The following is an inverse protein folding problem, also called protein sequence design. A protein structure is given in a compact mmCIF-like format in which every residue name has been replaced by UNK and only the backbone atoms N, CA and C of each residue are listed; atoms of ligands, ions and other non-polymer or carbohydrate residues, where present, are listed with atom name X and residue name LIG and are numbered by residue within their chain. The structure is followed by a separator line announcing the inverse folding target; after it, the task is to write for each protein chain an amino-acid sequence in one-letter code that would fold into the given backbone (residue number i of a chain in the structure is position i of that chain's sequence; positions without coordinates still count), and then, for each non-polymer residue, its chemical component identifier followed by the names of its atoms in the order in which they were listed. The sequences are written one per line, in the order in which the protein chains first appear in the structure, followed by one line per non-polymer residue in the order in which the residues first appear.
data_IF_727568994268
#
_entry.id   IF_727568994268
#
_cell.length_a   1.000
_cell.length_b   1.000
_cell.length_c   1.000
_cell.angle_alpha   90.00
_cell.angle_beta   90.00
_cell.angle_gamma   90.00
#
_symmetry.space_group_name_H-M   'P 1'
#
loop_
_entity.id
_entity.type
_entity.pdbx_description
1 polymer ?
#
# COMPACT_ATOMS: atom_id res chain seq x y z
N UNK A 1 78.26 -24.08 -33.65
CA UNK A 1 77.43 -22.70 -33.32
C UNK A 1 76.39 -21.83 -34.26
N UNK A 2 75.39 -22.03 -34.10
CA UNK A 2 74.26 -21.26 -34.96
C UNK A 2 72.81 -21.10 -34.23
N UNK A 3 72.84 -19.86 -33.76
CA UNK A 3 71.45 -19.25 -32.70
C UNK A 3 70.61 -19.34 -33.52
N UNK A 4 69.69 -20.17 -32.62
CA UNK A 4 68.15 -19.68 -33.34
C UNK A 4 67.81 -18.43 -32.91
N UNK A 5 66.76 -18.04 -33.77
CA UNK A 5 65.45 -16.85 -33.25
C UNK A 5 64.38 -16.72 -34.22
N UNK A 6 63.56 -17.45 -33.95
CA UNK A 6 62.27 -17.14 -34.63
C UNK A 6 61.52 -16.22 -34.13
N UNK A 7 60.72 -14.96 -34.90
CA UNK A 7 59.89 -14.26 -35.07
C UNK A 7 59.32 -14.23 -33.62
N UNK A 8 58.68 -12.65 -33.33
CA UNK A 8 58.37 -12.65 -32.12
C UNK A 8 56.41 -12.64 -32.61
N UNK A 9 56.10 -13.14 -31.75
CA UNK A 9 54.49 -13.57 -31.64
C UNK A 9 53.77 -12.09 -30.94
N UNK A 10 52.78 -11.52 -32.11
CA UNK A 10 51.97 -10.19 -31.59
C UNK A 10 51.27 -10.90 -30.77
N UNK A 11 51.33 -10.10 -29.31
CA UNK A 11 49.83 -10.73 -28.37
C UNK A 11 48.95 -9.68 -28.59
N UNK A 12 47.93 -10.13 -29.32
CA UNK A 12 46.59 -9.47 -29.78
C UNK A 12 45.86 -9.39 -28.67
N UNK A 13 45.60 -8.08 -27.34
CA UNK A 13 44.82 -8.33 -26.12
C UNK A 13 43.58 -8.14 -27.14
N UNK A 14 42.86 -9.30 -26.68
CA UNK A 14 41.17 -9.75 -26.64
C UNK A 14 40.56 -8.53 -25.44
N UNK A 15 40.66 -7.46 -25.30
CA UNK A 15 39.54 -6.57 -24.45
C UNK A 15 37.87 -7.31 -24.44
N UNK A 16 37.75 -8.86 -23.73
CA UNK A 16 36.24 -8.46 -23.60
C UNK A 16 35.55 -7.75 -22.35
N UNK A 17 34.82 -6.47 -23.67
CA UNK A 17 33.93 -5.85 -22.90
C UNK A 17 32.52 -6.71 -22.72
N UNK A 18 32.66 -6.75 -20.96
CA UNK A 18 31.60 -7.20 -20.44
C UNK A 18 30.60 -6.37 -20.50
N UNK A 19 29.55 -6.02 -21.24
CA UNK A 19 28.49 -5.10 -21.25
C UNK A 19 27.15 -5.66 -19.93
N UNK A 20 27.58 -5.05 -18.74
CA UNK A 20 26.34 -5.17 -17.77
C UNK A 20 25.12 -4.35 -18.33
N UNK A 21 24.39 -5.28 -19.50
CA UNK A 21 23.12 -5.14 -19.58
C UNK A 21 22.53 -4.25 -18.14
N UNK A 22 21.98 -3.34 -17.87
CA UNK A 22 21.34 -2.90 -17.09
C UNK A 22 20.33 -3.12 -17.96
N UNK A 23 19.22 -4.50 -16.95
CA UNK A 23 17.78 -4.61 -17.46
C UNK A 23 17.12 -3.51 -16.19
N UNK A 24 16.56 -2.79 -17.15
CA UNK A 24 15.15 -1.90 -16.69
C UNK A 24 15.10 -2.71 -15.23
N UNK A 25 14.85 -2.67 -13.92
CA UNK A 25 14.26 -3.09 -12.93
C UNK A 25 12.77 -2.37 -13.36
N UNK A 26 11.72 -3.28 -14.52
CA UNK A 26 10.90 -2.51 -14.49
C UNK A 26 10.18 -2.13 -13.43
N UNK A 27 9.55 -1.24 -13.84
CA UNK A 27 8.65 -0.23 -12.51
C UNK A 27 7.78 -1.05 -12.15
N UNK A 28 7.79 -2.04 -10.94
CA UNK A 28 7.10 -3.19 -10.54
C UNK A 28 5.43 -2.23 -11.24
N UNK A 29 4.67 -3.19 -11.60
CA UNK A 29 3.07 -2.64 -11.74
C UNK A 29 2.47 -3.12 -10.70
N UNK A 30 3.31 -2.54 -9.37
CA UNK A 30 2.72 -2.95 -8.26
C UNK A 30 2.14 -1.55 -7.72
N UNK A 31 1.98 -0.58 -8.32
CA UNK A 31 0.41 -0.26 -8.47
C UNK A 31 -0.76 -1.09 -8.76
N UNK A 32 -0.78 -2.65 -7.92
CA UNK A 32 -1.44 -3.71 -7.89
C UNK A 32 -3.25 -2.70 -7.90
N UNK A 33 -3.93 -3.07 -8.36
CA UNK A 33 -4.94 -2.42 -8.60
C UNK A 33 -6.02 -2.89 -7.46
N UNK A 34 -7.03 -2.64 -7.30
CA UNK A 34 -7.88 -3.01 -6.21
C UNK A 34 -8.30 -4.92 -6.64
N UNK A 35 -7.72 -5.37 -7.14
CA UNK A 35 -8.21 -7.05 -8.04
C UNK A 35 -8.02 -8.41 -7.11
N UNK A 36 -7.00 -8.01 -5.36
CA UNK A 36 -6.61 -9.15 -4.63
C UNK A 36 -7.96 -8.30 -3.59
N UNK A 37 -8.46 -7.48 -3.74
CA UNK A 37 -9.38 -6.82 -2.39
C UNK A 37 -10.60 -7.51 -3.15
N UNK A 38 -11.76 -7.65 -1.88
CA UNK A 38 -12.98 -7.64 -2.18
C UNK A 38 -13.87 -5.87 -2.02
N UNK A 39 -13.75 -5.52 -3.26
CA UNK A 39 -14.16 -3.70 -3.46
C UNK A 39 -15.83 -3.67 -3.30
N UNK A 40 -16.11 -5.34 -3.13
CA UNK A 40 -17.81 -4.75 -2.61
C UNK A 40 -18.66 -4.34 -1.47
N UNK A 41 -17.30 -4.68 -0.37
CA UNK A 41 -17.25 -4.64 1.32
C UNK A 41 -16.53 -4.01 2.23
N UNK A 42 -16.60 -2.87 2.35
CA UNK A 42 -15.58 -2.11 2.91
C UNK A 42 -16.16 -2.14 4.25
N UNK A 43 -14.86 -2.45 4.93
CA UNK A 43 -14.99 -2.58 6.56
C UNK A 43 -14.53 -1.50 7.56
N UNK A 44 -14.53 -1.37 8.88
CA UNK A 44 -14.44 -0.21 9.33
C UNK A 44 -13.43 -0.74 10.45
N UNK A 45 -12.27 -0.73 11.42
CA UNK A 45 -11.80 -1.09 12.25
C UNK A 45 -10.68 0.07 12.95
N UNK A 46 -11.04 0.17 14.65
CA UNK A 46 -9.70 1.22 15.48
C UNK A 46 -9.27 0.43 16.10
N UNK A 47 -7.97 0.45 16.27
CA UNK A 47 -6.64 -0.15 16.89
C UNK A 47 -5.53 0.58 17.05
N UNK A 48 -4.21 -0.04 17.55
CA UNK A 48 -3.72 0.45 17.97
C UNK A 48 -2.36 -0.24 17.13
N UNK A 49 -1.50 0.71 16.18
CA UNK A 49 -0.04 0.05 15.45
C UNK A 49 1.14 -0.81 16.63
N UNK A 50 0.88 -1.88 15.85
CA UNK A 50 2.01 -3.24 16.43
C UNK A 50 2.99 -3.15 15.45
N UNK A 51 2.66 -2.52 14.18
CA UNK A 51 4.34 -3.28 13.52
C UNK A 51 4.34 -1.85 12.66
N UNK A 52 5.48 -1.06 12.24
CA UNK A 52 5.36 -0.35 10.78
C UNK A 52 6.42 -0.93 10.24
N UNK A 53 6.41 -1.36 8.54
CA UNK A 53 7.16 -1.25 7.79
C UNK A 53 7.02 -0.20 6.35
N UNK A 54 7.64 0.78 6.74
CA UNK A 54 7.40 2.34 5.72
C UNK A 54 8.03 2.00 4.33
N UNK A 55 7.80 2.12 3.41
CA UNK A 55 8.54 1.85 2.39
C UNK A 55 7.48 2.15 1.09
N UNK A 56 8.42 1.21 0.09
CA UNK A 56 7.54 0.58 -1.15
C UNK A 56 8.26 -0.17 -1.99
N UNK A 57 6.89 -0.83 -2.77
CA UNK A 57 5.64 -0.18 -3.33
C UNK A 57 4.64 0.15 -2.57
N UNK A 58 4.43 -0.44 -1.27
CA UNK A 58 3.27 -0.28 -0.30
C UNK A 58 4.16 -0.01 1.34
N UNK A 59 3.35 0.75 2.02
CA UNK A 59 4.08 1.04 3.39
C UNK A 59 2.86 -0.29 3.79
N UNK A 60 3.25 -1.10 4.85
CA UNK A 60 2.37 -2.06 5.56
C UNK A 60 2.89 -1.74 6.90
N UNK A 61 1.80 -1.54 7.66
CA UNK A 61 1.10 -1.52 9.35
C UNK A 61 0.02 -2.63 9.65
N UNK A 62 0.98 -3.13 10.36
CA UNK A 62 -0.71 -3.66 11.56
C UNK A 62 -0.59 -3.02 12.80
N UNK A 63 -2.14 -3.29 13.05
CA UNK A 63 -2.86 -2.68 13.72
C UNK A 63 -3.75 -3.93 14.72
N UNK A 64 -3.75 -3.75 15.80
CA UNK A 64 -4.92 -4.50 16.80
C UNK A 64 -5.91 -3.85 15.79
N UNK A 65 -7.06 -5.21 16.52
CA UNK A 65 -8.51 -4.86 16.45
C UNK A 65 -9.12 -4.91 17.77
N UNK A 66 -8.98 -3.36 17.87
CA UNK A 66 -9.70 -3.12 19.44
C UNK A 66 -11.00 -3.02 19.34
N UNK A 67 -11.40 -2.01 18.78
CA UNK A 67 -12.88 -1.56 18.49
C UNK A 67 -13.24 -1.53 16.82
N UNK A 68 -14.95 -2.18 16.22
CA UNK A 68 -15.35 -2.12 15.30
C UNK A 68 -16.68 -1.95 14.83
N UNK A 69 -16.67 -1.65 16.21
CA UNK A 69 -18.16 -0.67 15.71
C UNK A 69 -17.93 1.09 15.04
N UNK A 70 -19.33 1.22 14.09
CA UNK A 70 -18.90 2.50 13.30
C UNK A 70 -18.97 3.59 14.34
N UNK A 71 -18.54 4.52 14.12
CA UNK A 71 -18.12 5.82 14.78
C UNK A 71 -19.39 6.84 14.57
N UNK A 72 -19.99 7.26 15.07
CA UNK A 72 -21.07 8.02 15.16
C UNK A 72 -20.43 8.97 14.01
N UNK A 73 -21.69 9.93 12.34
CA UNK A 73 -21.15 10.80 12.00
C UNK A 73 -19.97 9.82 10.93
N UNK A 74 -19.71 8.56 10.86
CA UNK A 74 -18.36 8.14 9.78
C UNK A 74 -18.76 8.61 8.64
N UNK A 75 -19.88 8.45 8.37
CA UNK A 75 -20.70 8.56 6.38
C UNK A 75 -20.28 10.07 6.50
N UNK A 76 -20.59 11.29 7.42
CA UNK A 76 -20.35 12.18 7.07
C UNK A 76 -19.61 13.37 7.34
N UNK A 77 -18.20 12.61 7.52
CA UNK A 77 -16.86 13.06 7.31
C UNK A 77 -16.16 13.91 6.37
N UNK A 78 -15.52 15.34 6.26
CA UNK A 78 -14.93 15.53 5.32
C UNK A 78 -14.10 14.95 4.86
N UNK A 79 -13.72 14.87 3.33
CA UNK A 79 -13.08 14.29 2.69
C UNK A 79 -12.04 15.17 2.13
N UNK A 80 -10.40 14.77 2.13
CA UNK A 80 -9.60 15.25 1.72
C UNK A 80 -9.60 15.82 0.00
N UNK A 81 -9.12 17.42 -0.06
CA UNK A 81 -9.81 18.16 -1.20
C UNK A 81 -9.66 17.09 -2.61
N UNK A 82 -8.56 16.06 -2.47
CA UNK A 82 -8.01 15.44 -3.34
C UNK A 82 -8.42 13.96 -3.47
N UNK A 83 -9.72 13.75 -2.55
CA UNK A 83 -10.18 12.78 -2.65
C UNK A 83 -11.11 12.90 -4.14
N UNK A 84 -11.35 11.26 -4.53
CA UNK A 84 -12.16 11.00 -5.45
C UNK A 84 -13.71 11.21 -5.05
N UNK A 85 -14.74 11.93 -4.69
CA UNK A 85 -15.39 12.36 -4.24
C UNK A 85 -16.67 11.06 -4.12
N UNK A 86 -16.88 10.22 -5.29
CA UNK A 86 -17.97 9.79 -5.55
C UNK A 86 -17.44 8.16 -5.01
N UNK A 87 -16.44 8.16 -5.52
CA UNK A 87 -15.49 6.70 -4.59
C UNK A 87 -15.41 6.56 -3.41
N UNK A 88 -15.17 7.63 -2.51
CA UNK A 88 -15.12 7.88 -1.55
C UNK A 88 -16.62 7.55 -0.25
N UNK A 89 -17.39 8.51 -0.68
CA UNK A 89 -19.04 8.58 -0.40
C UNK A 89 -19.61 6.82 -0.45
N UNK A 90 -19.12 6.20 -1.96
CA UNK A 90 -19.47 4.81 -2.02
C UNK A 90 -18.68 4.17 -1.11
N UNK A 91 -17.71 4.20 -0.71
CA UNK A 91 -16.75 3.01 0.25
C UNK A 91 -17.20 3.70 2.06
N UNK A 92 -17.55 4.93 2.10
CA UNK A 92 -18.41 5.13 3.44
C UNK A 92 -19.40 4.55 3.38
N UNK A 93 -20.21 4.48 2.53
CA UNK A 93 -21.64 4.16 2.43
C UNK A 93 -21.39 3.04 2.77
N UNK A 94 -20.30 1.93 2.18
CA UNK A 94 -20.04 0.53 2.05
C UNK A 94 -19.79 -0.14 3.16
N UNK A 95 -19.41 0.98 4.30
CA UNK A 95 -18.55 0.79 5.72
C UNK A 95 -19.55 0.11 6.59
N UNK A 96 -18.75 -1.38 7.30
CA UNK A 96 -19.41 -1.42 8.24
C UNK A 96 -18.58 -2.20 9.29
N UNK A 97 -19.09 -3.14 10.38
CA UNK A 97 -18.26 -3.41 11.48
C UNK A 97 -17.48 -4.46 10.91
N UNK A 98 -16.28 -4.62 11.45
CA UNK A 98 -15.38 -6.08 11.09
C UNK A 98 -15.77 -6.65 11.94
N UNK A 99 -16.20 -7.98 10.93
CA UNK A 99 -16.59 -9.53 12.30
C UNK A 99 -15.80 -10.92 11.94
N UNK A 100 -14.79 -10.45 11.33
CA UNK A 100 -13.57 -11.54 11.50
C UNK A 100 -12.98 -11.87 12.83
N UNK A 101 -12.73 -12.68 12.78
CA UNK A 101 -12.28 -13.56 13.66
C UNK A 101 -9.94 -13.18 14.46
N UNK A 102 -9.84 -12.40 13.50
CA UNK A 102 -8.24 -11.81 13.61
C UNK A 102 -8.35 -10.68 14.23
N UNK A 103 -7.36 -10.91 15.91
CA UNK A 103 -6.98 -9.37 16.63
C UNK A 103 -6.38 -8.81 16.12
N UNK A 104 -5.10 -9.20 15.04
CA UNK A 104 -4.71 -7.55 14.26
C UNK A 104 -4.95 -8.24 12.72
N UNK A 105 -5.26 -7.04 11.93
CA UNK A 105 -5.24 -6.81 11.09
C UNK A 105 -3.58 -6.66 10.28
N UNK A 106 -3.14 -6.28 9.31
CA UNK A 106 -1.94 -5.91 8.21
C UNK A 106 -2.54 -4.95 7.25
N UNK A 107 -2.56 -3.99 7.58
CA UNK A 107 -3.04 -2.93 6.16
C UNK A 107 -2.27 -2.72 5.18
N UNK A 108 -2.29 -2.79 4.10
CA UNK A 108 -1.51 -2.51 3.36
C UNK A 108 -1.72 -1.24 2.64
N UNK A 109 -0.83 -0.36 2.47
CA UNK A 109 -1.22 1.00 2.53
C UNK A 109 0.07 1.64 1.28
N UNK A 110 -1.09 2.70 0.64
CA UNK A 110 -0.17 3.67 -0.36
C UNK A 110 1.15 3.53 -0.32
N UNK A 111 2.03 4.21 -1.01
CA UNK A 111 3.62 4.66 -0.77
C UNK A 111 3.56 5.71 -0.17
N UNK A 112 4.93 5.67 0.65
CA UNK A 112 4.97 7.02 0.94
C UNK A 112 4.69 8.70 0.12
N UNK A 113 5.30 8.72 -0.75
CA UNK A 113 5.13 10.30 -1.61
C UNK A 113 3.56 10.53 -2.19
N UNK A 114 2.53 9.30 -2.02
CA UNK A 114 1.56 9.25 -2.31
C UNK A 114 0.81 9.66 -0.96
N UNK A 115 0.92 9.08 0.24
CA UNK A 115 0.31 9.69 1.65
C UNK A 115 0.73 10.83 2.23
N UNK A 116 2.31 11.69 1.74
CA UNK A 116 2.48 12.60 1.65
C UNK A 116 1.77 14.03 0.86
N UNK A 117 1.35 13.42 0.16
CA UNK A 117 0.40 13.95 -0.87
C UNK A 117 -1.03 14.40 -0.62
N UNK A 118 -1.19 14.04 0.32
CA UNK A 118 -2.92 13.61 1.27
C UNK A 118 -2.68 13.68 2.48
N UNK A 119 -1.21 14.50 3.24
CA UNK A 119 -1.19 15.31 4.45
C UNK A 119 -0.66 14.31 5.64
N UNK A 120 -0.22 12.89 5.32
CA UNK A 120 1.01 12.19 5.88
C UNK A 120 2.27 12.63 5.50
N UNK A 121 2.98 13.70 6.66
CA UNK A 121 4.37 14.27 5.92
C UNK A 121 5.38 13.30 6.93
N UNK A 122 5.27 12.60 7.37
CA UNK A 122 6.02 11.44 8.13
C UNK A 122 5.43 9.80 8.16
N UNK A 123 6.60 9.10 8.59
CA UNK A 123 5.78 7.88 8.54
C UNK A 123 5.39 7.68 9.97
N UNK A 124 4.40 6.69 9.94
CA UNK A 124 3.51 5.99 11.02
C UNK A 124 4.41 5.43 11.95
N UNK A 125 4.03 5.33 13.46
CA UNK A 125 4.72 4.87 14.78
C UNK A 125 3.79 4.45 15.61
N UNK A 126 4.71 3.17 15.69
CA UNK A 126 4.14 2.14 16.68
C UNK A 126 3.71 3.13 18.22
N UNK A 127 2.65 1.99 18.32
CA UNK A 127 1.87 2.94 19.35
C UNK A 127 0.87 4.49 18.62
N UNK A 128 0.70 4.87 17.66
CA UNK A 128 -0.33 5.38 17.08
C UNK A 128 -1.78 4.53 17.09
N UNK A 129 -2.97 5.36 17.66
CA UNK A 129 -4.11 4.82 16.76
C UNK A 129 -4.34 4.93 15.38
N UNK A 130 -5.30 3.74 15.00
CA UNK A 130 -5.75 3.98 13.54
C UNK A 130 -7.39 3.80 13.81
N UNK A 131 -8.19 4.69 13.18
CA UNK A 131 -9.45 3.82 12.61
C UNK A 131 -8.41 3.90 11.02
N UNK A 132 -9.84 2.85 10.50
CA UNK A 132 -9.62 2.85 9.03
C UNK A 132 -10.72 2.29 8.80
N UNK A 133 -10.69 2.74 7.32
CA UNK A 133 -12.04 1.94 6.14
C UNK A 133 -11.31 1.42 5.20
N UNK A 134 -11.46 0.46 5.22
CA UNK A 134 -11.02 -0.65 3.55
C UNK A 134 -11.65 -1.97 3.02
N UNK A 135 -11.06 -2.68 2.51
CA UNK A 135 -11.67 -3.56 1.56
C UNK A 135 -10.58 -5.19 2.03
N UNK A 136 -10.88 -5.75 2.56
CA UNK A 136 -10.40 -7.06 2.84
C UNK A 136 -9.92 -7.80 1.60
N UNK A 137 -8.83 -8.22 1.78
CA UNK A 137 -8.25 -9.53 0.70
C UNK A 137 -9.02 -10.57 0.53
N UNK A 138 -9.43 -10.85 -0.88
CA UNK A 138 -10.32 -11.94 -1.33
C UNK A 138 -9.69 -13.49 -1.20
N UNK A 139 -8.50 -13.59 -0.79
CA UNK A 139 -7.82 -14.83 -0.68
C UNK A 139 -6.69 -14.52 0.96
N UNK A 140 -7.11 -13.59 1.64
CA UNK A 140 -6.58 -13.39 2.95
C UNK A 140 -7.44 -12.51 3.76
N UNK A 141 -7.98 -13.07 4.49
CA UNK A 141 -9.12 -11.72 5.52
C UNK A 141 -8.21 -11.34 6.49
N UNK A 142 -7.27 -11.60 6.84
CA UNK A 142 -6.24 -11.00 7.70
C UNK A 142 -5.34 -9.82 6.80
N UNK A 143 -5.57 -9.51 5.59
CA UNK A 143 -4.86 -8.30 4.81
C UNK A 143 -6.25 -7.78 5.10
N UNK A 144 -5.79 -6.23 4.97
CA UNK A 144 -6.90 -4.79 4.64
C UNK A 144 -6.05 -3.88 3.69
N UNK A 145 -6.53 -3.61 2.29
CA UNK A 145 -6.24 -2.61 1.62
C UNK A 145 -6.69 -0.90 2.44
N UNK A 146 -6.64 -0.24 2.76
CA UNK A 146 -6.84 0.77 3.56
C UNK A 146 -7.54 1.91 2.17
N UNK A 147 -8.48 2.18 2.43
CA UNK A 147 -8.47 3.49 1.54
C UNK A 147 -9.05 4.70 2.07
N UNK A 148 -9.46 5.00 3.46
CA UNK A 148 -9.10 5.47 4.08
C UNK A 148 -8.46 5.44 5.62
N UNK A 149 -7.81 6.45 6.27
CA UNK A 149 -7.72 6.17 7.72
C UNK A 149 -7.68 7.51 8.68
N UNK A 150 -8.06 7.30 9.50
CA UNK A 150 -7.71 8.67 10.64
C UNK A 150 -6.47 8.55 11.78
N UNK A 151 -5.57 9.72 12.12
CA UNK A 151 -5.17 9.84 12.75
C UNK A 151 -5.84 10.52 13.91
N UNK A 152 -5.53 10.17 15.98
CA UNK A 152 -6.17 10.92 16.77
C UNK A 152 -5.88 12.63 16.79
N UNK A 153 -4.94 12.94 16.29
CA UNK A 153 -4.78 14.35 15.89
C UNK A 153 -5.62 15.07 14.64
N UNK A 154 -6.74 14.22 13.74
CA UNK A 154 -7.84 14.55 12.91
C UNK A 154 -6.67 14.49 11.96
N UNK A 155 -6.01 14.15 11.50
CA UNK A 155 -5.23 14.13 10.22
C UNK A 155 -6.06 12.84 9.74
N UNK A 156 -6.60 13.09 8.25
CA UNK A 156 -7.34 12.24 7.62
C UNK A 156 -6.79 11.56 5.85
N UNK A 157 -5.92 10.72 6.06
CA UNK A 157 -5.80 10.36 4.61
C UNK A 157 -6.79 9.07 3.46
N UNK A 158 -6.63 9.88 2.43
CA UNK A 158 -7.87 8.98 1.29
C UNK A 158 -6.72 8.63 0.45
N UNK A 159 -6.84 7.10 0.10
CA UNK A 159 -5.67 6.22 -0.62
C UNK A 159 -6.32 5.63 -1.81
N UNK A 160 -7.00 6.22 -2.57
CA UNK A 160 -7.28 5.55 -4.05
C UNK A 160 -6.38 6.33 -5.14
N UNK A 161 -5.72 5.49 -5.85
CA UNK A 161 -5.08 6.11 -7.09
C UNK A 161 -6.16 5.42 -8.46
N UNK A 162 -6.25 4.28 -8.29
CA UNK A 162 -6.78 3.30 -9.30
C UNK A 162 -8.37 3.55 -9.32
N UNK A 163 -9.20 2.97 -9.99
CA UNK A 163 -10.67 3.02 -10.06
C UNK A 163 -10.79 1.43 -9.44
N UNK A 164 -11.89 0.92 -8.58
CA UNK A 164 -12.05 -0.09 -7.99
C UNK A 164 -12.67 -1.28 -9.40
N UNK A 165 -12.07 -2.22 -9.07
CA UNK A 165 -12.90 -3.13 -10.10
C UNK A 165 -14.25 -3.81 -10.28
N UNK A 166 -14.98 -3.59 -9.11
CA UNK A 166 -16.28 -3.77 -8.30
C UNK A 166 -16.68 -1.82 -7.63
N UNK A 167 -17.46 -1.90 -7.96
CA UNK A 167 -18.22 -0.72 -7.10
C UNK A 167 -18.65 -1.13 -5.94
N UNK A 168 -18.25 -0.63 -4.59
CA UNK A 168 -18.86 -1.06 -3.35
C UNK A 168 -20.27 -0.89 -2.78
N UNK A 169 -20.42 -1.49 -2.14
CA UNK A 169 -22.28 -2.12 -2.17
C UNK A 169 -22.49 -0.96 -0.62
N UNK A 170 -23.45 -0.43 -0.69
CA UNK A 170 -24.28 0.31 1.16
C UNK A 170 -24.14 -0.94 2.08
N UNK A 171 -23.77 -0.38 2.92
CA UNK A 171 -23.97 -1.38 4.18
C UNK A 171 -25.84 -1.31 4.18
N UNK A 172 -26.71 -1.76 4.56
CA UNK A 172 -27.89 -1.71 4.79
C UNK A 172 -28.17 -1.01 6.15
#
# INVERSE_FOLDING_TARGET
MTKMTTKGLLLTAVLTATSAALVPAGTAIAHHGWSTFDTRRAYYIRGEITDVRWGNPHSIITISVDETDLPEGLRDRPLPEQAREADANATLASARPYEGEHSQIRLTMAEPSWMTRWGLDRPLEVGETLEVVGYLGSANDQDLRAVMFWLEDGTAVYQQLTSFPTRPEPAN
#
